data_IF_595505680359
#
_entry.id   IF_595505680359
#
_cell.length_a   1.000
_cell.length_b   1.000
_cell.length_c   1.000
_cell.angle_alpha   90.00
_cell.angle_beta   90.00
_cell.angle_gamma   90.00
#
_symmetry.space_group_name_H-M   'P 1'
#
loop_
_entity.id
_entity.type
_entity.pdbx_description
1 polymer ?
#
# COMPACT_ATOMS: atom_id res chain seq x y z
N UNK A 1 23.85 -13.28 -12.46
CA UNK A 1 22.79 -12.56 -12.35
C UNK A 1 23.06 -11.38 -13.92
N UNK A 2 21.92 -11.58 -14.54
CA UNK A 2 21.50 -10.58 -15.62
C UNK A 2 20.99 -8.71 -14.74
N UNK A 3 21.64 -8.09 -15.66
CA UNK A 3 21.34 -6.68 -15.44
C UNK A 3 19.86 -6.17 -14.28
N UNK A 4 18.80 -7.23 -15.14
CA UNK A 4 17.11 -7.01 -14.84
C UNK A 4 16.64 -8.01 -13.56
N UNK A 5 17.67 -9.05 -13.41
CA UNK A 5 16.82 -9.83 -12.09
C UNK A 5 18.34 -9.39 -10.65
N UNK A 6 19.09 -8.37 -10.78
CA UNK A 6 19.50 -7.68 -10.38
C UNK A 6 18.94 -6.47 -9.73
N UNK A 7 17.71 -5.99 -10.69
CA UNK A 7 17.30 -4.56 -10.94
C UNK A 7 16.06 -4.87 -10.11
N UNK A 8 15.50 -6.33 -10.35
CA UNK A 8 14.11 -6.38 -9.77
C UNK A 8 14.49 -6.90 -8.13
N UNK A 9 15.76 -7.64 -8.03
CA UNK A 9 16.04 -8.10 -6.83
C UNK A 9 16.36 -6.80 -5.76
N UNK A 10 16.48 -5.60 -6.09
CA UNK A 10 17.16 -3.96 -5.54
C UNK A 10 15.40 -3.74 -5.02
N UNK A 11 14.52 -3.71 -6.61
CA UNK A 11 13.38 -3.06 -6.05
C UNK A 11 12.67 -3.98 -5.23
N UNK A 12 12.68 -5.43 -5.26
CA UNK A 12 11.63 -6.06 -4.21
C UNK A 12 12.06 -5.78 -2.63
N UNK A 13 13.47 -5.51 -2.72
CA UNK A 13 14.18 -5.24 -1.07
C UNK A 13 13.52 -4.03 -0.86
N UNK A 14 13.48 -3.18 -1.57
CA UNK A 14 12.90 -1.78 -1.86
C UNK A 14 11.82 -2.23 -1.69
N UNK A 15 10.64 -2.75 -2.35
CA UNK A 15 9.19 -2.66 -1.59
C UNK A 15 8.94 -3.61 0.07
N UNK A 16 10.03 -4.57 -0.13
CA UNK A 16 10.19 -5.05 1.13
C UNK A 16 10.33 -4.47 2.50
N UNK A 17 11.93 -3.55 2.28
CA UNK A 17 11.70 -2.72 3.73
C UNK A 17 10.97 -1.92 3.75
N UNK A 18 10.15 -1.03 2.89
CA UNK A 18 8.51 -0.34 2.97
C UNK A 18 7.85 -1.18 3.76
N UNK A 19 7.43 -1.87 3.36
CA UNK A 19 5.81 -2.76 3.72
C UNK A 19 6.31 -3.98 5.30
N UNK A 20 7.64 -4.13 5.55
CA UNK A 20 8.05 -4.66 6.70
C UNK A 20 7.82 -3.40 7.87
N UNK A 21 8.88 -2.60 7.43
CA UNK A 21 8.69 -0.92 8.19
C UNK A 21 7.70 -0.76 8.51
N UNK A 22 7.01 -0.53 7.34
CA UNK A 22 5.19 0.19 8.02
C UNK A 22 4.56 -1.00 9.10
N UNK A 23 4.20 -2.18 8.24
CA UNK A 23 3.80 -3.43 9.12
C UNK A 23 4.29 -3.47 10.22
N UNK A 24 5.61 -3.70 10.47
CA UNK A 24 6.00 -3.43 12.29
C UNK A 24 5.44 -2.36 12.75
N UNK A 25 5.44 -1.38 12.67
CA UNK A 25 5.16 -0.15 13.12
C UNK A 25 3.66 0.06 12.88
N UNK A 26 2.68 -0.71 12.16
CA UNK A 26 1.68 -1.09 12.34
C UNK A 26 0.88 -1.99 13.72
N UNK A 27 1.79 -3.12 13.34
CA UNK A 27 1.76 -4.52 14.81
C UNK A 27 1.60 -3.36 15.78
N UNK A 28 2.59 -2.70 16.17
CA UNK A 28 2.72 -1.85 17.41
C UNK A 28 1.74 -1.12 17.92
N UNK A 29 1.25 -0.58 17.23
CA UNK A 29 -0.32 1.34 16.76
C UNK A 29 0.30 2.18 17.17
N UNK A 30 0.80 2.68 16.36
CA UNK A 30 1.85 4.01 16.68
C UNK A 30 0.26 4.93 16.98
N UNK A 31 0.01 6.10 17.77
CA UNK A 31 -1.13 6.41 18.02
C UNK A 31 -1.39 8.13 16.26
N UNK A 32 -0.07 7.99 15.40
CA UNK A 32 0.17 8.49 14.69
C UNK A 32 -0.75 8.48 13.57
N UNK A 33 -1.40 6.75 13.22
CA UNK A 33 -2.21 6.10 12.30
C UNK A 33 -3.97 6.65 12.52
N UNK A 34 -3.93 7.22 13.56
CA UNK A 34 -5.39 7.55 13.90
C UNK A 34 -5.91 8.85 13.03
N UNK A 35 -5.74 9.67 12.57
CA UNK A 35 -6.00 10.81 11.92
C UNK A 35 -6.30 10.14 10.36
N UNK A 36 -5.33 9.29 9.46
CA UNK A 36 -5.33 8.54 8.33
C UNK A 36 -6.81 7.62 8.64
N UNK A 37 -7.11 6.99 9.55
CA UNK A 37 -7.90 5.87 9.48
C UNK A 37 -8.93 6.62 9.82
N UNK A 38 -9.66 8.03 10.14
CA UNK A 38 -10.34 8.91 10.34
C UNK A 38 -10.88 9.43 9.20
N UNK A 39 -9.61 9.82 8.30
CA UNK A 39 -10.22 9.77 6.93
C UNK A 39 -11.18 8.79 5.72
N UNK A 40 -10.86 7.66 6.04
CA UNK A 40 -11.64 6.31 5.94
C UNK A 40 -13.08 5.78 6.67
N UNK A 41 -13.57 7.28 7.76
CA UNK A 41 -14.77 6.60 8.89
C UNK A 41 -14.13 5.66 9.79
N UNK A 42 -13.17 5.10 10.09
CA UNK A 42 -12.87 4.25 10.88
C UNK A 42 -12.83 4.76 12.20
N UNK A 43 -13.09 4.52 13.28
CA UNK A 43 -12.93 5.18 14.79
C UNK A 43 -12.25 4.93 15.33
N UNK A 44 -12.13 5.26 16.77
CA UNK A 44 -10.44 5.36 17.60
C UNK A 44 -10.74 3.91 18.28
N UNK A 45 -11.54 3.11 18.06
CA UNK A 45 -11.93 1.87 18.85
C UNK A 45 -11.63 1.09 17.86
N UNK A 46 -12.03 0.70 16.76
CA UNK A 46 -11.72 0.24 15.79
C UNK A 46 -10.40 0.03 14.80
N UNK A 47 -9.65 1.22 15.05
CA UNK A 47 -8.50 1.65 14.55
C UNK A 47 -7.69 1.04 15.22
N UNK A 48 -7.68 0.52 16.56
CA UNK A 48 -6.71 0.26 16.98
C UNK A 48 -6.68 -2.11 17.28
N UNK A 49 -8.51 -2.21 16.84
CA UNK A 49 -7.88 -3.39 15.75
C UNK A 49 -7.68 -3.73 14.74
N UNK A 50 -8.11 -2.86 14.12
CA UNK A 50 -7.44 -2.91 12.44
C UNK A 50 -6.19 -2.89 12.07
N UNK A 51 -5.31 -1.72 13.04
CA UNK A 51 -4.48 -1.81 12.29
C UNK A 51 -2.86 -2.33 13.00
N UNK A 52 -3.23 -3.20 13.80
CA UNK A 52 -2.86 -4.62 13.85
C UNK A 52 -2.78 -5.59 12.63
N UNK A 53 -4.17 -5.62 12.29
CA UNK A 53 -3.90 -6.68 11.05
C UNK A 53 -3.68 -6.35 9.62
N UNK A 54 -3.90 -4.93 9.30
CA UNK A 54 -3.24 -4.26 8.36
C UNK A 54 -1.23 -4.37 8.47
N UNK A 55 -1.44 -3.82 9.43
CA UNK A 55 0.12 -3.79 10.01
C UNK A 55 1.13 -5.15 9.31
N UNK A 56 0.55 -6.39 9.93
CA UNK A 56 0.44 -7.84 9.40
C UNK A 56 0.47 -8.36 7.80
N UNK A 57 -0.40 -7.97 7.44
CA UNK A 57 -0.55 -8.16 6.09
C UNK A 57 0.04 -7.33 5.06
N UNK A 58 1.11 -6.06 5.64
CA UNK A 58 1.84 -5.28 5.06
C UNK A 58 3.10 -6.07 5.37
N UNK A 59 3.37 -7.07 6.44
CA UNK A 59 4.55 -7.66 6.70
C UNK A 59 4.29 -8.75 5.80
N UNK A 60 3.47 -9.34 5.78
CA UNK A 60 3.06 -10.92 4.66
C UNK A 60 3.53 -10.04 3.06
N UNK A 61 2.90 -9.02 2.56
CA UNK A 61 3.28 -8.77 1.22
C UNK A 61 4.58 -8.18 0.98
N UNK A 62 5.46 -7.59 2.12
CA UNK A 62 6.95 -7.26 2.30
C UNK A 62 7.47 -8.36 1.63
N UNK A 63 6.99 -9.68 2.58
CA UNK A 63 7.96 -11.19 2.27
C UNK A 63 7.44 -11.57 0.71
N UNK A 64 6.63 -11.54 0.71
CA UNK A 64 6.07 -12.17 -0.35
C UNK A 64 6.59 -11.78 -1.83
N UNK A 65 6.76 -10.49 -1.74
CA UNK A 65 7.38 -9.57 -2.75
C UNK A 65 9.01 -9.78 -2.66
N UNK A 66 9.83 -9.93 -1.15
CA UNK A 66 10.68 -10.52 -1.72
C UNK A 66 11.22 -11.54 -1.77
N UNK A 67 10.13 -12.60 -1.86
CA UNK A 67 11.07 -14.26 -2.02
C UNK A 67 9.97 -14.20 -3.24
N UNK A 68 9.00 -14.11 -3.81
CA UNK A 68 8.24 -14.21 -4.93
C UNK A 68 8.14 -13.66 -5.99
N UNK A 69 9.40 -14.32 -6.72
CA UNK A 69 9.46 -13.44 -8.45
C UNK A 69 8.20 -13.15 -9.43
N UNK A 70 8.46 -12.14 -10.00
CA UNK A 70 7.58 -11.93 -10.93
C UNK A 70 5.87 -12.53 -10.74
N UNK A 71 5.58 -11.81 -9.25
CA UNK A 71 4.09 -11.59 -9.31
C UNK A 71 3.51 -10.49 -9.28
N UNK A 72 2.94 -10.08 -10.64
CA UNK A 72 2.62 -8.73 -11.19
C UNK A 72 1.33 -8.61 -9.81
N UNK A 73 0.36 -9.10 -9.85
CA UNK A 73 -0.99 -8.93 -9.09
C UNK A 73 -0.48 -7.97 -7.37
N UNK A 74 0.76 -9.01 -7.04
CA UNK A 74 1.18 -8.63 -5.77
C UNK A 74 2.10 -7.33 -5.92
N UNK A 75 2.32 -7.19 -6.65
CA UNK A 75 3.24 -5.71 -7.59
C UNK A 75 1.92 -4.85 -7.24
N UNK A 76 0.56 -5.12 -8.06
CA UNK A 76 -0.37 -4.03 -8.11
C UNK A 76 -1.07 -3.62 -6.98
N UNK A 77 -0.99 -4.62 -5.96
CA UNK A 77 -1.56 -4.42 -4.99
C UNK A 77 -1.05 -3.16 -3.79
N UNK A 78 0.61 -3.80 -3.96
CA UNK A 78 1.86 -3.12 -3.28
C UNK A 78 2.11 -1.44 -3.62
N UNK A 79 1.63 -1.25 -5.36
CA UNK A 79 1.81 -0.18 -6.01
C UNK A 79 0.11 1.02 -5.61
N UNK A 80 -1.10 -0.13 -4.90
CA UNK A 80 -2.07 0.97 -5.04
C UNK A 80 -2.68 1.26 -3.34
N UNK A 81 -1.80 0.00 -2.59
CA UNK A 81 -1.79 0.09 -1.14
C UNK A 81 -0.85 1.36 -0.36
N UNK A 82 0.37 1.00 -1.10
CA UNK A 82 1.50 2.59 -0.91
C UNK A 82 0.75 3.67 -1.31
N UNK A 83 0.29 3.84 -2.65
CA UNK A 83 0.29 4.64 -3.07
C UNK A 83 -1.28 5.18 -2.67
N UNK A 84 -2.28 4.50 -2.20
CA UNK A 84 -3.13 5.08 -0.85
C UNK A 84 -3.39 5.47 0.67
N UNK A 85 -2.04 4.61 1.07
CA UNK A 85 -1.80 5.55 2.28
C UNK A 85 -0.27 6.15 2.45
N UNK A 86 -0.20 6.92 0.75
CA UNK A 86 0.82 8.39 0.91
C UNK A 86 -0.03 9.48 0.63
N UNK A 87 -1.38 8.71 -0.61
CA UNK A 87 -2.57 9.84 -0.57
C UNK A 87 -3.43 10.32 0.84
N UNK A 88 -3.41 9.46 1.57
CA UNK A 88 -4.38 9.42 2.91
C UNK A 88 -3.95 11.09 3.47
N UNK A 89 -2.34 11.57 3.73
CA UNK A 89 -2.09 12.12 4.21
C UNK A 89 -2.33 13.62 3.81
N UNK A 90 -2.15 13.84 2.35
CA UNK A 90 -2.84 15.11 2.26
C UNK A 90 -4.58 15.26 2.80
N UNK A 91 -4.80 13.89 2.46
CA UNK A 91 -6.77 13.88 3.19
C UNK A 91 -6.57 14.25 4.48
N UNK A 92 -5.74 13.89 4.91
CA UNK A 92 -6.24 14.48 6.95
C UNK A 92 -5.19 15.33 6.75
N UNK A 93 -5.03 16.24 6.31
CA UNK A 93 -4.68 17.58 6.59
C UNK A 93 -2.85 18.29 6.35
N UNK A 94 -2.38 16.79 6.07
CA UNK A 94 -0.93 16.97 5.73
C UNK A 94 -0.35 17.62 4.36
N UNK A 95 0.70 18.10 4.66
CA UNK A 95 1.33 18.89 3.41
C UNK A 95 1.36 17.59 2.10
N UNK A 96 0.98 18.42 1.05
CA UNK A 96 1.21 17.42 -0.13
C UNK A 96 2.60 16.84 -0.47
N UNK A 97 3.96 17.60 -0.08
CA UNK A 97 4.99 17.41 -0.02
C UNK A 97 5.36 16.00 0.88
N UNK A 98 4.16 15.67 1.84
CA UNK A 98 4.23 14.19 2.32
C UNK A 98 3.97 13.11 1.32
N UNK A 99 2.89 12.99 0.60
CA UNK A 99 2.73 12.70 -0.64
C UNK A 99 3.97 12.07 -1.48
N UNK A 100 4.57 13.37 -1.67
CA UNK A 100 5.83 13.51 -2.63
C UNK A 100 7.62 12.80 -2.34
N UNK A 101 7.39 13.01 -0.97
CA UNK A 101 8.62 12.43 0.32
C UNK A 101 8.32 10.70 -0.22
N UNK A 102 6.98 10.37 0.02
CA UNK A 102 6.70 8.89 -0.37
C UNK A 102 6.50 8.24 -1.51
N UNK A 103 6.76 8.55 -2.62
CA UNK A 103 7.19 8.32 -4.05
C UNK A 103 7.68 6.89 -4.16
N UNK A 104 8.69 6.89 -3.23
CA UNK A 104 9.35 5.73 -2.79
C UNK A 104 8.87 4.50 -2.52
N UNK A 105 7.50 5.12 -1.25
CA UNK A 105 7.06 3.25 -0.68
C UNK A 105 5.75 2.93 -2.26
N UNK A 106 6.12 3.37 -2.84
CA UNK A 106 4.87 2.86 -4.06
C UNK A 106 5.37 2.61 -5.50
N UNK A 107 6.70 3.80 -6.05
CA UNK A 107 6.78 3.28 -7.72
C UNK A 107 8.22 2.36 -7.54
N UNK A 108 8.22 1.46 -6.69
CA UNK A 108 9.67 0.27 -6.91
C UNK A 108 8.34 -0.77 -7.12
N UNK A 109 7.38 -0.84 -6.82
CA UNK A 109 6.52 -1.52 -7.30
C UNK A 109 5.79 -1.93 -8.55
N UNK A 110 5.73 -0.09 -8.71
CA UNK A 110 5.56 0.32 -10.27
C UNK A 110 6.01 -0.41 -11.63
N UNK A 111 7.68 -0.07 -10.80
CA UNK A 111 8.89 -0.58 -11.90
C UNK A 111 8.73 -2.17 -11.75
N UNK A 112 8.16 -2.46 -10.65
CA UNK A 112 7.83 -4.12 -10.67
C UNK A 112 7.07 -4.87 -11.52
N UNK A 113 5.87 -3.91 -11.53
CA UNK A 113 5.02 -4.57 -12.63
C UNK A 113 5.48 -4.47 -14.07
N UNK A 114 6.20 -3.33 -14.27
CA UNK A 114 6.84 -3.08 -15.76
C UNK A 114 8.06 -4.15 -15.89
N UNK A 115 8.34 -4.50 -15.20
CA UNK A 115 9.82 -5.58 -15.52
C UNK A 115 8.81 -6.76 -15.41
N UNK A 116 8.04 -7.31 -14.85
CA UNK A 116 7.28 -8.54 -15.06
C UNK A 116 6.58 -8.76 -16.17
N UNK A 117 5.89 -7.76 -16.54
CA UNK A 117 5.05 -7.82 -17.41
C UNK A 117 5.34 -7.52 -18.95
N UNK A 118 6.05 -6.38 -19.20
CA UNK A 118 6.68 -5.94 -20.35
C UNK A 118 5.56 -5.20 -21.38
N UNK A 119 5.32 -6.05 -22.25
CA UNK A 119 4.31 -5.82 -23.26
C UNK A 119 2.69 -5.43 -22.76
N UNK A 120 2.42 -5.98 -21.46
CA UNK A 120 1.20 -6.49 -21.08
C UNK A 120 0.83 -5.35 -19.83
N UNK A 121 2.02 -4.34 -19.75
CA UNK A 121 1.93 -3.12 -18.60
C UNK A 121 0.72 -2.92 -18.23
N UNK A 122 0.43 -2.01 -20.06
CA UNK A 122 -0.90 -1.34 -19.81
C UNK A 122 -2.29 -2.53 -19.49
N UNK A 123 -2.48 -3.50 -19.04
CA UNK A 123 -3.69 -4.32 -18.67
C UNK A 123 -3.39 -4.37 -17.18
N UNK A 124 -2.00 -4.30 -16.66
CA UNK A 124 -1.94 -4.07 -14.92
C UNK A 124 -1.66 -2.69 -14.47
N UNK A 125 -1.87 -2.07 -15.11
CA UNK A 125 -2.18 -0.47 -14.75
C UNK A 125 -3.37 -0.72 -15.09
N UNK A 126 -4.57 -0.81 -15.74
CA UNK A 126 -5.79 -1.38 -15.71
C UNK A 126 -6.53 -1.71 -14.16
N UNK A 127 -5.48 -3.00 -13.74
CA UNK A 127 -6.07 -4.00 -13.03
C UNK A 127 -5.79 -2.55 -11.89
N UNK A 128 -4.92 -1.91 -11.63
CA UNK A 128 -4.48 -0.95 -10.35
C UNK A 128 -5.56 -0.10 -10.06
N UNK A 129 -5.89 0.43 -11.33
CA UNK A 129 -7.33 1.49 -11.30
C UNK A 129 -8.82 0.54 -10.75
N UNK A 130 -8.94 -0.50 -11.73
CA UNK A 130 -9.89 -1.11 -10.76
C UNK A 130 -9.75 -1.47 -9.32
N UNK A 131 -8.52 -2.26 -8.65
CA UNK A 131 -8.32 -1.83 -7.68
C UNK A 131 -8.33 -0.78 -6.38
N UNK A 132 -7.48 -0.25 -7.15
CA UNK A 132 -7.67 1.53 -6.61
C UNK A 132 -9.32 1.78 -6.34
N UNK A 133 -10.00 2.15 -7.49
CA UNK A 133 -11.68 2.17 -7.57
C UNK A 133 -12.17 1.18 -6.63
N UNK A 134 -12.03 0.31 -5.86
CA UNK A 134 -12.59 -1.02 -5.42
C UNK A 134 -12.40 -0.28 -3.55
N UNK A 135 -10.98 0.11 -3.42
CA UNK A 135 -10.92 0.32 -2.26
C UNK A 135 -11.52 1.89 -1.57
N UNK A 136 -11.43 2.82 -2.81
CA UNK A 136 -12.35 4.32 -2.63
C UNK A 136 -14.28 3.89 -2.31
N UNK A 137 -14.80 2.71 -3.06
CA UNK A 137 -16.04 2.46 -3.08
C UNK A 137 -16.03 1.65 -1.75
N UNK A 138 -14.80 0.98 -0.85
CA UNK A 138 -15.38 0.40 -0.14
C UNK A 138 -15.26 1.47 0.97
N UNK A 139 -14.60 2.37 0.93
CA UNK A 139 -14.36 3.51 1.90
C UNK A 139 -15.18 4.51 1.91
N UNK A 140 -15.98 4.67 1.09
CA UNK A 140 -17.32 5.16 1.12
C UNK A 140 -18.45 4.54 1.47
N UNK A 141 -18.45 3.56 1.43
CA UNK A 141 -19.18 2.71 2.15
C UNK A 141 -19.70 2.70 3.41
N UNK A 142 -18.24 2.16 4.09
CA UNK A 142 -18.13 2.16 6.00
C UNK A 142 -18.43 3.51 5.93
N UNK A 143 -18.13 4.59 5.34
CA UNK A 143 -18.64 6.07 5.77
C UNK A 143 -19.75 6.05 5.82
N UNK A 144 -21.03 5.38 5.01
CA UNK A 144 -21.81 6.25 4.82
C UNK A 144 -22.95 5.21 5.48
N UNK A 145 -22.46 3.69 6.13
CA UNK A 145 -23.42 3.19 6.91
C UNK A 145 -22.91 3.15 8.48
N UNK A 146 -22.16 3.86 8.60
CA UNK A 146 -21.47 3.91 9.89
C UNK A 146 -20.85 3.03 10.52
N UNK A 147 -20.64 1.94 10.17
CA UNK A 147 -20.18 1.04 10.29
C UNK A 147 -18.73 0.54 11.41
N UNK A 148 -18.21 1.92 11.54
CA UNK A 148 -17.21 1.95 12.43
C UNK A 148 -17.21 3.49 13.19
N UNK A 149 -18.40 4.50 13.11
CA UNK A 149 -18.26 5.34 13.48
C UNK A 149 -18.50 5.46 15.21
N UNK A 150 -18.34 4.76 16.09
CA UNK A 150 -17.71 4.09 17.57
C UNK A 150 -16.75 4.38 18.07
#
# INVERSE_FOLDING_TARGET
MSSDRLLSLILRWSVFGTFFGHGCLAVRFVPGWLPYLRVVGIGNEWARRFMPIIGLLDVIIGFVCLFMDCCPLIYCWAFVWGLSTAMIRPLAGESIFGLIERTGNFLPALCLIWLCTGSQFAYYLYICMAMAASLVVSGFIFRTIGLFNK
#
